data_IF_607740082552
#
_entry.id   IF_607740082552
#
_cell.length_a   1.000
_cell.length_b   1.000
_cell.length_c   1.000
_cell.angle_alpha   90.00
_cell.angle_beta   90.00
_cell.angle_gamma   90.00
#
_symmetry.space_group_name_H-M   'P 1'
#
loop_
_entity.id
_entity.type
_entity.pdbx_description
1 polymer ?
#
# COMPACT_ATOMS: atom_id res chain seq x y z
N UNK A 1 -10.10 33.51 -1.52
CA UNK A 1 -10.54 31.90 -2.45
C UNK A 1 -9.47 31.28 -1.38
N UNK A 2 -10.26 30.44 -0.71
CA UNK A 2 -9.28 29.36 -0.19
C UNK A 2 -9.39 27.69 -1.05
N UNK A 3 -8.28 27.97 -1.18
CA UNK A 3 -8.05 26.12 -2.33
C UNK A 3 -7.84 25.53 -0.80
N UNK A 4 -8.90 24.62 -0.79
CA UNK A 4 -9.11 23.22 -0.06
C UNK A 4 -7.99 22.43 -0.35
N UNK A 5 -6.98 22.39 -0.09
CA UNK A 5 -5.91 21.16 -0.84
C UNK A 5 -6.07 20.18 0.45
N UNK A 6 -7.53 18.80 -0.35
CA UNK A 6 -7.52 17.98 0.39
C UNK A 6 -5.88 17.11 0.55
N UNK A 7 -5.99 17.41 2.02
CA UNK A 7 -4.50 16.34 2.03
C UNK A 7 -5.19 14.89 2.50
N UNK A 8 -4.83 14.40 1.57
CA UNK A 8 -5.18 12.65 1.20
C UNK A 8 -3.97 12.61 3.08
N UNK A 9 -4.82 11.79 4.03
CA UNK A 9 -4.42 11.15 5.40
C UNK A 9 -3.94 10.11 5.44
N UNK A 10 -3.35 9.62 6.38
CA UNK A 10 -2.61 7.81 6.09
C UNK A 10 -4.05 7.15 5.95
N UNK A 11 -5.02 7.26 6.34
CA UNK A 11 -6.22 6.56 6.48
C UNK A 11 -6.44 6.27 4.80
N UNK A 12 -7.30 7.13 4.36
CA UNK A 12 -7.10 7.56 2.71
C UNK A 12 -5.77 6.90 1.79
N UNK A 13 -4.70 7.07 2.23
CA UNK A 13 -3.97 6.13 1.73
C UNK A 13 -3.65 4.98 2.01
N UNK A 14 -3.48 4.60 3.34
CA UNK A 14 -4.07 2.80 3.42
C UNK A 14 -5.29 1.65 2.71
N UNK A 15 -6.50 3.09 2.72
CA UNK A 15 -7.51 2.53 1.62
C UNK A 15 -7.46 2.44 0.70
N UNK A 16 -6.46 3.37 -0.13
CA UNK A 16 -5.91 2.95 -1.57
C UNK A 16 -5.07 2.27 -2.02
N UNK A 17 -4.25 1.55 -0.99
CA UNK A 17 -3.10 0.60 -0.91
C UNK A 17 -4.09 -0.69 -0.96
N UNK A 18 -4.84 -0.50 -0.21
CA UNK A 18 -5.30 -1.89 -0.37
C UNK A 18 -6.68 -2.30 -1.31
N UNK A 19 -7.19 -1.41 -2.04
CA UNK A 19 -7.98 -1.39 -3.36
C UNK A 19 -7.21 -2.00 -4.49
N UNK A 20 -5.94 -1.23 -4.23
CA UNK A 20 -4.89 -1.38 -5.49
C UNK A 20 -4.29 -2.76 -5.22
N UNK A 21 -3.86 -3.51 -4.08
CA UNK A 21 -3.27 -4.62 -3.64
C UNK A 21 -4.74 -5.89 -4.13
N UNK A 22 -5.77 -5.50 -3.77
CA UNK A 22 -6.55 -6.55 -4.36
C UNK A 22 -7.02 -6.62 -5.50
N UNK A 23 -6.84 -5.31 -6.40
CA UNK A 23 -6.58 -5.57 -7.39
C UNK A 23 -5.73 -6.28 -8.62
N UNK A 24 -4.58 -5.87 -7.97
CA UNK A 24 -3.62 -6.63 -8.51
C UNK A 24 -3.63 -8.70 -8.28
N UNK A 25 -3.67 -8.83 -6.99
CA UNK A 25 -4.25 -10.35 -6.78
C UNK A 25 -5.58 -10.51 -7.51
N UNK A 26 -6.79 -9.66 -8.27
CA UNK A 26 -7.96 -10.56 -8.72
C UNK A 26 -6.96 -10.34 -10.58
N UNK A 27 -6.39 -9.46 -10.80
CA UNK A 27 -5.96 -9.17 -12.53
C UNK A 27 -5.04 -10.68 -12.85
N UNK A 28 -3.78 -10.83 -11.16
CA UNK A 28 -2.97 -11.82 -11.30
C UNK A 28 -3.94 -13.48 -11.50
N UNK A 29 -5.25 -13.65 -10.25
CA UNK A 29 -5.67 -14.43 -10.72
C UNK A 29 -6.58 -15.03 -12.31
N UNK A 30 -7.02 -13.85 -12.63
CA UNK A 30 -7.77 -14.04 -13.74
C UNK A 30 -7.09 -14.28 -14.92
N UNK A 31 -5.48 -13.60 -14.63
CA UNK A 31 -4.38 -14.29 -16.17
C UNK A 31 -3.99 -16.18 -15.93
N UNK A 32 -3.49 -16.45 -14.42
CA UNK A 32 -2.96 -17.46 -14.08
C UNK A 32 -3.99 -18.83 -14.04
N UNK A 33 -4.98 -17.97 -13.32
CA UNK A 33 -6.11 -19.45 -12.80
C UNK A 33 -5.97 -19.76 -11.50
N UNK A 34 -4.73 -19.05 -10.88
CA UNK A 34 -4.21 -18.98 -10.27
C UNK A 34 -4.95 -18.32 -8.69
N UNK A 35 -5.47 -18.78 -7.81
CA UNK A 35 -6.34 -17.32 -6.73
C UNK A 35 -4.51 -17.37 -6.21
N UNK A 36 -4.07 -15.97 -5.55
CA UNK A 36 -2.87 -15.36 -5.77
C UNK A 36 -3.00 -15.57 -3.55
N UNK A 37 -3.37 -16.68 -3.54
CA UNK A 37 -3.64 -16.91 -1.74
C UNK A 37 -3.68 -18.66 -1.54
N UNK A 38 -2.48 -18.89 -0.79
CA UNK A 38 -2.66 -19.87 0.10
C UNK A 38 -1.07 -20.47 0.07
N UNK A 39 -0.55 -19.91 -0.34
CA UNK A 39 1.21 -20.28 -0.24
C UNK A 39 1.87 -19.43 1.41
N UNK A 40 1.97 -20.17 2.47
CA UNK A 40 2.83 -19.39 3.46
C UNK A 40 3.85 -18.51 3.02
N UNK A 41 4.27 -17.53 3.60
CA UNK A 41 5.38 -16.81 2.80
C UNK A 41 6.32 -17.56 3.41
N UNK A 42 7.32 -17.25 3.29
CA UNK A 42 9.02 -18.10 3.33
C UNK A 42 9.05 -16.93 4.63
N UNK A 43 10.40 -17.65 5.19
CA UNK A 43 11.04 -17.19 6.77
C UNK A 43 11.50 -15.50 6.20
N UNK A 44 12.15 -15.71 5.22
CA UNK A 44 12.96 -14.21 4.55
C UNK A 44 12.12 -13.32 4.10
N UNK A 45 11.12 -13.45 3.30
CA UNK A 45 9.90 -12.82 2.83
C UNK A 45 9.11 -12.13 4.66
N UNK A 46 9.01 -13.03 5.30
CA UNK A 46 8.08 -12.69 6.77
C UNK A 46 9.10 -11.37 7.31
N UNK A 47 10.14 -11.53 7.35
CA UNK A 47 11.20 -10.94 7.73
C UNK A 47 11.44 -9.54 7.28
N UNK A 48 11.46 -9.65 6.11
CA UNK A 48 11.39 -8.39 5.21
C UNK A 48 10.21 -7.61 5.15
N UNK A 49 9.13 -8.25 5.57
CA UNK A 49 7.91 -7.31 5.82
C UNK A 49 7.77 -6.90 7.12
N UNK A 50 8.38 -7.74 8.12
CA UNK A 50 8.58 -7.05 9.16
C UNK A 50 8.76 -5.51 9.52
N UNK A 51 10.56 -5.92 8.74
CA UNK A 51 11.47 -4.80 8.99
C UNK A 51 10.74 -3.81 7.69
N UNK A 52 9.83 -3.87 7.08
CA UNK A 52 8.97 -2.49 6.02
C UNK A 52 8.06 -2.29 6.70
N UNK A 53 7.24 -2.79 7.91
CA UNK A 53 6.18 -1.90 8.36
C UNK A 53 6.61 -0.83 9.01
N UNK A 54 5.75 0.59 9.16
CA UNK A 54 5.83 1.74 9.51
C UNK A 54 5.84 1.38 11.47
N UNK A 55 6.38 1.93 12.53
CA UNK A 55 6.37 1.59 13.72
C UNK A 55 5.19 2.71 14.27
N UNK A 56 4.80 2.18 15.45
CA UNK A 56 3.36 3.44 16.21
C UNK A 56 4.84 5.02 16.39
N UNK A 57 4.09 6.20 15.83
CA UNK A 57 4.86 7.01 15.89
C UNK A 57 5.81 7.45 15.01
N UNK A 58 5.80 6.34 13.83
CA UNK A 58 6.70 7.50 12.86
C UNK A 58 5.72 8.16 11.83
N UNK A 59 6.42 9.42 11.44
CA UNK A 59 6.14 10.50 10.83
C UNK A 59 5.39 9.89 8.89
N UNK A 60 4.40 10.44 9.09
CA UNK A 60 3.42 10.17 7.81
C UNK A 60 3.05 11.70 7.19
N UNK A 61 3.51 11.71 5.89
CA UNK A 61 4.39 10.45 4.58
C UNK A 61 6.07 10.74 5.63
N UNK A 62 6.74 9.34 5.29
CA UNK A 62 7.84 9.47 5.50
C UNK A 62 9.17 10.74 4.51
N UNK A 63 10.01 11.35 5.59
CA UNK A 63 10.76 11.87 4.46
C UNK A 63 10.90 11.72 3.45
N UNK A 64 11.13 12.37 2.65
CA UNK A 64 11.30 12.59 1.00
C UNK A 64 9.66 11.99 -0.16
N UNK A 65 9.01 11.54 1.01
CA UNK A 65 7.72 10.72 0.16
C UNK A 65 6.91 11.43 -0.08
N UNK A 66 6.75 11.96 -1.41
CA UNK A 66 5.25 12.95 -1.56
C UNK A 66 4.52 12.54 -2.10
N UNK A 67 2.86 12.90 -2.50
CA UNK A 67 2.02 12.28 -3.52
C UNK A 67 2.17 12.49 -4.79
N UNK A 68 2.28 11.60 -6.14
CA UNK A 68 2.60 12.97 -7.54
C UNK A 68 0.72 12.97 -7.64
N UNK A 69 1.27 14.31 -7.90
CA UNK A 69 -0.15 15.22 -8.41
C UNK A 69 -0.01 15.33 -10.34
N UNK A 70 -1.65 15.28 -10.07
CA UNK A 70 -1.71 15.08 -11.59
C UNK A 70 -1.87 16.64 -12.01
N UNK A 71 -0.05 16.85 -13.33
CA UNK A 71 -0.94 18.39 -13.87
C UNK A 71 -1.97 18.28 -14.83
#
# INVERSE_FOLDING_TARGET
MSFFRRSETKVDDDARTGRLLDGLETAYAIRTGDPCGDADLTTFEEVVLEGAVPLPGDIYPPAGHTYPMKG
#
